data_IF_589095826462
#
_entry.id   IF_589095826462
#
_cell.length_a   1.000
_cell.length_b   1.000
_cell.length_c   1.000
_cell.angle_alpha   90.00
_cell.angle_beta   90.00
_cell.angle_gamma   90.00
#
_symmetry.space_group_name_H-M   'P 1'
#
loop_
_entity.id
_entity.type
_entity.pdbx_description
1 polymer ?
#
# COMPACT_ATOMS: atom_id res chain seq x y z
N UNK A 1 -6.89 -23.19 -53.79
CA UNK A 1 -6.88 -24.52 -53.21
C UNK A 1 -6.08 -24.58 -51.86
N UNK A 2 -6.31 -24.62 -50.92
CA UNK A 2 -5.57 -24.36 -49.05
C UNK A 2 -5.34 -22.88 -49.28
N UNK A 3 -5.46 -21.80 -48.11
CA UNK A 3 -6.20 -22.33 -46.85
C UNK A 3 -5.05 -22.11 -45.61
N UNK A 4 -5.11 -20.87 -45.06
CA UNK A 4 -4.74 -20.38 -43.57
C UNK A 4 -4.06 -20.81 -43.21
N UNK A 5 -3.65 -19.51 -42.27
CA UNK A 5 -2.82 -19.35 -40.82
C UNK A 5 -3.21 -18.01 -40.37
N UNK A 6 -3.85 -17.62 -39.45
CA UNK A 6 -4.23 -15.87 -39.06
C UNK A 6 -2.61 -15.66 -38.06
N UNK A 7 -1.87 -14.40 -38.51
CA UNK A 7 -1.34 -13.64 -38.40
C UNK A 7 -2.06 -13.27 -36.45
N UNK A 8 -1.79 -14.09 -35.58
CA UNK A 8 -2.82 -13.84 -34.13
C UNK A 8 -1.64 -13.43 -33.14
N UNK A 9 -0.71 -11.74 -33.62
CA UNK A 9 0.53 -11.98 -32.35
C UNK A 9 -0.58 -11.34 -31.81
N UNK A 10 -0.73 -12.30 -30.45
CA UNK A 10 -1.95 -11.76 -29.16
C UNK A 10 -0.81 -10.45 -28.28
N UNK A 11 -1.75 -9.74 -27.85
CA UNK A 11 -1.25 -8.30 -27.02
C UNK A 11 -0.59 -9.62 -26.17
N UNK A 12 0.49 -8.94 -25.87
CA UNK A 12 1.46 -9.43 -24.48
C UNK A 12 1.07 -8.50 -23.82
N UNK A 13 0.00 -8.57 -23.37
CA UNK A 13 -0.88 -7.89 -21.65
C UNK A 13 0.74 -8.55 -20.78
N UNK A 14 1.61 -7.93 -20.70
CA UNK A 14 3.05 -8.24 -19.70
C UNK A 14 1.98 -8.21 -18.34
N UNK A 15 2.00 -9.92 -17.90
CA UNK A 15 1.21 -10.02 -17.25
C UNK A 15 2.41 -10.01 -15.85
N UNK A 16 2.56 -8.73 -14.99
CA UNK A 16 3.12 -9.01 -14.13
C UNK A 16 3.94 -9.90 -13.11
N UNK A 17 4.85 -10.75 -13.37
CA UNK A 17 5.65 -11.76 -12.83
C UNK A 17 5.48 -11.52 -11.29
N UNK A 18 4.75 -12.47 -10.70
CA UNK A 18 4.24 -12.37 -9.23
C UNK A 18 5.93 -12.26 -8.79
N UNK A 19 7.21 -12.54 -8.65
CA UNK A 19 8.31 -12.35 -7.93
C UNK A 19 8.29 -10.24 -8.21
N UNK A 20 7.97 -10.15 -9.17
CA UNK A 20 8.08 -9.05 -9.26
C UNK A 20 7.06 -7.50 -8.15
N UNK A 21 5.63 -8.19 -7.94
CA UNK A 21 4.78 -7.73 -7.45
C UNK A 21 5.28 -7.27 -5.87
N UNK A 22 5.74 -8.11 -4.97
CA UNK A 22 5.60 -7.82 -3.66
C UNK A 22 7.09 -7.04 -3.42
N UNK A 23 7.90 -7.16 -4.58
CA UNK A 23 9.26 -6.01 -4.89
C UNK A 23 8.45 -4.15 -4.70
N UNK A 24 8.09 -4.39 -5.60
CA UNK A 24 7.11 -2.79 -5.75
C UNK A 24 6.89 -2.37 -4.77
N UNK A 25 6.75 -3.05 -3.06
CA UNK A 25 6.33 -2.46 -2.03
C UNK A 25 7.61 -1.85 -0.71
N UNK A 26 8.68 -2.23 -1.19
CA UNK A 26 10.13 -2.26 -0.73
C UNK A 26 9.98 -0.62 -0.73
N UNK A 27 10.51 -0.06 0.72
CA UNK A 27 10.40 1.25 0.30
C UNK A 27 9.49 1.86 1.45
N UNK A 28 10.07 3.57 2.06
CA UNK A 28 9.09 3.56 3.14
C UNK A 28 7.52 4.41 2.32
N UNK A 29 6.23 3.72 3.20
CA UNK A 29 5.14 4.82 2.15
C UNK A 29 4.60 5.68 3.63
N UNK A 30 4.52 6.67 2.54
CA UNK A 30 3.44 7.60 3.40
C UNK A 30 2.21 8.06 3.26
N UNK A 31 1.41 8.19 4.65
CA UNK A 31 -0.57 8.60 3.88
C UNK A 31 -0.31 9.29 3.20
N UNK A 32 -1.20 9.84 2.47
CA UNK A 32 -1.44 11.27 1.84
C UNK A 32 -3.12 11.67 1.59
N UNK A 33 -4.09 12.17 2.51
CA UNK A 33 -4.63 12.44 2.30
C UNK A 33 -5.15 13.35 1.19
N UNK A 34 -6.47 12.92 0.27
CA UNK A 34 -7.05 13.78 -0.44
C UNK A 34 -7.62 15.21 0.07
N UNK A 35 -7.22 16.42 -0.42
CA UNK A 35 -7.77 17.72 0.08
C UNK A 35 -8.98 17.92 -0.22
N UNK A 36 -9.56 17.76 1.38
CA UNK A 36 -10.98 18.07 1.53
C UNK A 36 -11.57 19.38 2.51
N UNK A 37 -12.68 19.35 2.11
CA UNK A 37 -12.92 20.77 2.96
C UNK A 37 -13.22 20.14 4.71
N UNK A 38 -12.47 20.99 5.22
CA UNK A 38 -12.47 20.59 6.84
C UNK A 38 -13.81 20.26 7.28
N UNK A 39 -14.09 19.13 8.06
CA UNK A 39 -15.37 18.34 8.29
C UNK A 39 -15.62 19.30 9.66
N UNK A 40 -16.40 19.35 9.88
CA UNK A 40 -17.34 20.42 10.93
C UNK A 40 -17.05 19.06 11.97
N UNK A 41 -16.41 17.92 12.29
CA UNK A 41 -16.74 16.59 13.29
C UNK A 41 -14.84 16.17 12.70
N UNK A 42 -13.83 15.97 13.56
CA UNK A 42 -13.02 15.48 13.55
C UNK A 42 -13.60 13.67 13.49
N UNK A 43 -12.81 13.21 12.05
CA UNK A 43 -13.12 11.25 12.02
C UNK A 43 -11.73 11.08 12.07
N UNK A 44 -11.62 9.80 12.13
CA UNK A 44 -10.42 8.98 12.37
C UNK A 44 -9.84 8.87 10.80
N UNK A 45 -10.21 9.81 9.90
CA UNK A 45 -9.61 9.48 8.87
C UNK A 45 -9.22 10.79 8.28
N UNK A 46 -10.18 11.96 9.51
CA UNK A 46 -9.44 13.51 9.01
C UNK A 46 -8.04 13.77 10.04
N UNK A 47 -6.68 13.77 9.30
CA UNK A 47 -5.45 14.29 10.11
C UNK A 47 -4.75 12.50 10.29
N UNK A 48 -5.53 11.58 10.24
CA UNK A 48 -4.53 10.18 10.07
C UNK A 48 -2.87 10.78 9.64
N UNK A 49 -1.57 9.89 10.31
CA UNK A 49 -0.92 9.99 9.92
C UNK A 49 0.12 9.03 9.83
N UNK A 50 0.03 8.08 8.59
CA UNK A 50 0.98 7.33 9.03
C UNK A 50 1.52 6.87 8.60
N UNK A 51 3.36 6.28 8.58
CA UNK A 51 4.51 6.18 7.80
C UNK A 51 4.70 4.18 8.46
N UNK A 52 4.97 3.31 6.65
CA UNK A 52 4.85 2.25 6.91
C UNK A 52 6.32 1.90 5.82
N UNK A 53 6.89 1.16 6.68
CA UNK A 53 8.07 0.70 5.91
C UNK A 53 8.31 -0.79 5.69
N UNK A 54 8.36 -1.46 4.63
CA UNK A 54 8.57 -2.51 3.75
C UNK A 54 10.06 -2.48 3.50
N UNK A 55 10.80 -3.77 4.34
CA UNK A 55 12.34 -4.16 3.78
C UNK A 55 12.49 -5.49 3.50
N UNK A 56 11.63 -6.15 3.75
CA UNK A 56 11.97 -7.67 3.18
C UNK A 56 10.86 -7.76 2.46
N UNK A 57 10.82 -9.07 1.47
CA UNK A 57 10.05 -10.13 0.47
C UNK A 57 10.67 -11.32 0.60
N UNK A 58 9.65 -11.97 0.97
CA UNK A 58 9.18 -13.27 0.50
C UNK A 58 7.97 -14.03 -0.51
N UNK A 59 8.78 -14.41 -1.76
CA UNK A 59 7.39 -15.02 -2.28
C UNK A 59 7.03 -13.63 -3.01
N UNK A 60 5.38 -13.24 -2.76
CA UNK A 60 4.59 -12.84 -3.46
C UNK A 60 4.09 -11.86 -1.97
N UNK A 61 5.07 -12.02 -0.90
CA UNK A 61 4.40 -11.34 -0.16
C UNK A 61 5.43 -10.18 1.05
N UNK A 62 5.60 -8.92 0.74
CA UNK A 62 6.37 -7.79 1.52
C UNK A 62 6.41 -8.07 3.34
N UNK A 63 7.40 -7.61 3.82
CA UNK A 63 7.02 -7.72 5.24
C UNK A 63 7.60 -6.50 5.29
N UNK A 64 7.28 -5.60 6.88
CA UNK A 64 7.24 -4.50 6.94
C UNK A 64 6.78 -4.49 8.40
N UNK A 65 7.00 -2.83 9.10
CA UNK A 65 6.59 -2.32 9.78
C UNK A 65 6.10 -0.63 10.03
N UNK A 66 5.22 -0.69 10.97
CA UNK A 66 4.89 0.96 10.81
C UNK A 66 5.90 1.81 11.34
N UNK A 67 6.19 2.91 11.21
CA UNK A 67 7.07 3.98 11.41
C UNK A 67 6.40 4.89 12.42
N UNK A 68 5.49 5.35 11.75
CA UNK A 68 4.33 6.37 12.69
C UNK A 68 3.09 6.34 12.29
N UNK A 69 2.61 6.10 13.34
CA UNK A 69 1.21 6.26 13.36
C UNK A 69 0.67 7.85 14.19
N UNK A 70 -0.44 8.51 13.40
CA UNK A 70 -0.88 9.84 14.46
C UNK A 70 -2.52 9.93 13.55
N UNK A 71 -3.18 9.54 14.79
CA UNK A 71 -4.97 9.97 14.33
C UNK A 71 -4.91 11.84 15.20
N UNK A 72 -5.04 12.63 14.16
CA UNK A 72 -4.98 13.24 14.08
C UNK A 72 -3.82 13.84 15.29
N UNK A 73 -3.60 14.51 16.44
CA UNK A 73 -2.52 14.52 17.17
C UNK A 73 -2.34 13.66 18.25
N UNK A 74 -2.92 12.72 18.33
CA UNK A 74 -2.68 11.29 19.40
C UNK A 74 -1.93 10.48 18.46
N UNK A 75 -1.11 9.97 18.76
CA UNK A 75 0.42 8.81 18.43
C UNK A 75 0.29 7.91 19.00
N UNK A 76 0.56 6.40 17.94
CA UNK A 76 0.45 5.40 18.93
C UNK A 76 1.74 4.96 18.46
N UNK A 77 2.75 4.46 19.31
CA UNK A 77 3.72 3.70 19.50
C UNK A 77 3.97 3.05 18.36
N UNK A 78 5.34 2.68 17.62
CA UNK A 78 5.33 1.49 16.91
C UNK A 78 4.74 0.11 17.36
N UNK A 79 5.34 0.24 18.49
CA UNK A 79 5.15 -1.37 19.61
C UNK A 79 4.02 -1.90 19.81
N UNK A 80 3.20 -1.20 18.96
CA UNK A 80 1.56 -1.46 19.51
C UNK A 80 1.35 -1.95 18.26
N UNK A 81 1.98 -2.49 16.90
CA UNK A 81 1.60 -3.01 15.47
C UNK A 81 2.29 -4.49 16.18
N UNK A 82 1.90 -5.44 15.22
CA UNK A 82 3.15 -6.26 14.64
C UNK A 82 3.44 -6.17 13.05
N UNK A 83 4.30 -7.18 12.55
CA UNK A 83 4.40 -7.20 11.07
C UNK A 83 3.54 -7.14 9.99
N UNK A 84 3.67 -5.68 8.93
CA UNK A 84 3.09 -5.24 8.31
C UNK A 84 3.61 -6.27 7.43
N UNK A 85 2.73 -6.61 6.36
CA UNK A 85 2.44 -7.93 5.21
C UNK A 85 1.81 -7.09 4.02
N UNK A 86 2.13 -7.46 2.63
CA UNK A 86 1.57 -6.25 1.66
C UNK A 86 1.73 -7.89 0.78
N UNK A 87 0.60 -8.03 -0.01
CA UNK A 87 0.59 -9.29 -1.28
C UNK A 87 -0.09 -8.06 -2.57
N UNK A 88 0.80 -8.63 -3.59
CA UNK A 88 0.30 -7.82 -4.66
C UNK A 88 -0.03 -9.01 -5.55
N UNK A 89 -1.29 -8.86 -5.97
CA UNK A 89 -2.01 -10.01 -7.00
C UNK A 89 -1.67 -9.72 -8.32
N UNK A 90 -2.04 -10.25 -9.31
CA UNK A 90 -1.65 -9.81 -10.80
C UNK A 90 -2.55 -8.82 -11.21
N UNK A 91 -3.19 -8.38 -10.73
CA UNK A 91 -4.32 -6.99 -11.61
C UNK A 91 -3.80 -5.94 -11.04
N UNK A 92 -2.65 -5.70 -9.87
CA UNK A 92 -2.38 -4.92 -9.17
C UNK A 92 -3.23 -4.50 -8.58
N UNK A 93 -3.72 -4.71 -7.67
CA UNK A 93 -4.33 -4.94 -6.44
C UNK A 93 -3.59 -5.54 -5.37
N UNK A 94 -3.62 -4.54 -4.21
CA UNK A 94 -2.70 -4.39 -3.11
C UNK A 94 -3.46 -5.21 -2.03
N UNK A 95 -3.11 -6.17 -1.13
CA UNK A 95 -3.48 -5.82 0.27
C UNK A 95 -2.66 -6.15 1.46
N UNK A 96 -2.94 -4.84 2.30
CA UNK A 96 -2.02 -4.66 3.14
C UNK A 96 -2.38 -5.35 4.49
N UNK A 97 -1.72 -5.87 5.53
CA UNK A 97 -2.57 -6.25 7.05
C UNK A 97 -1.54 -5.42 7.90
N UNK A 98 -2.26 -4.76 8.70
CA UNK A 98 -1.15 -4.14 9.74
C UNK A 98 -1.82 -5.01 11.30
N UNK A 99 -1.46 -5.72 11.67
CA UNK A 99 -1.65 -6.55 12.79
C UNK A 99 -1.56 -5.59 14.34
N UNK A 100 -2.71 -5.58 14.92
CA UNK A 100 -2.19 -5.38 16.83
C UNK A 100 -1.48 -6.61 17.50
N UNK A 101 -0.23 -5.88 18.01
CA UNK A 101 0.66 -6.34 18.90
C UNK A 101 -0.37 -6.88 20.09
N UNK A 102 -1.43 -6.37 20.37
CA UNK A 102 -2.52 -7.08 21.21
C UNK A 102 -3.19 -8.20 20.77
N UNK A 103 -3.11 -8.95 21.66
CA UNK A 103 -4.13 -10.54 21.51
C UNK A 103 -5.51 -10.33 21.40
N UNK A 104 -6.03 -10.70 20.33
CA UNK A 104 -8.00 -10.38 20.18
C UNK A 104 -7.85 -9.18 20.07
N UNK A 105 -6.95 -8.10 19.10
CA UNK A 105 -7.66 -7.44 18.69
C UNK A 105 -7.60 -7.24 16.58
N UNK A 106 -8.34 -6.98 16.22
CA UNK A 106 -8.49 -7.61 14.93
C UNK A 106 -7.45 -6.46 14.27
N UNK A 107 -7.09 -7.15 12.77
CA UNK A 107 -5.78 -6.71 12.32
C UNK A 107 -6.18 -5.35 11.18
N UNK A 108 -5.97 -4.52 11.06
CA UNK A 108 -6.16 -2.92 10.09
C UNK A 108 -5.64 -3.81 8.65
N UNK A 109 -7.32 -4.03 7.95
CA UNK A 109 -6.74 -4.30 6.60
C UNK A 109 -7.10 -3.11 5.34
N UNK A 110 -5.86 -3.02 5.04
CA UNK A 110 -6.20 -2.02 3.45
C UNK A 110 -6.29 -2.59 2.43
N UNK A 111 -7.17 -2.25 1.06
CA UNK A 111 -7.26 -2.86 0.22
C UNK A 111 -6.44 -1.72 -1.09
N UNK A 112 -5.88 -1.83 -1.47
CA UNK A 112 -5.31 -0.79 -3.06
C UNK A 112 -4.79 -1.19 -3.99
N UNK A 113 -4.73 -0.15 -4.91
CA UNK A 113 -4.67 -0.38 -6.61
C UNK A 113 -3.24 0.63 -6.48
N UNK A 114 -2.61 -0.08 -7.47
CA UNK A 114 -1.52 0.80 -7.87
C UNK A 114 -1.81 1.67 -9.00
N UNK A 115 -1.22 3.03 -8.64
CA UNK A 115 -1.79 4.12 -9.49
C UNK A 115 -0.14 4.81 -9.75
N UNK A 116 0.44 3.87 -10.17
CA UNK A 116 2.15 4.46 -10.77
C UNK A 116 2.92 4.07 -10.45
N UNK A 117 4.02 3.79 -9.96
CA UNK A 117 5.39 3.04 -9.56
C UNK A 117 5.71 3.62 -7.95
N UNK A 118 5.10 4.66 -7.93
CA UNK A 118 5.35 5.29 -6.12
C UNK A 118 4.06 5.83 -5.15
N UNK A 119 3.16 5.08 -6.15
CA UNK A 119 2.17 5.26 -5.09
C UNK A 119 0.87 4.42 -4.87
N UNK A 120 0.00 4.04 -3.89
CA UNK A 120 -1.18 3.15 -3.73
C UNK A 120 -2.09 4.18 -4.15
N UNK A 121 -3.11 3.89 -4.34
CA UNK A 121 -4.52 4.35 -4.12
C UNK A 121 -5.29 3.50 -3.08
N UNK A 122 -5.63 3.59 -1.91
CA UNK A 122 -6.74 3.26 -1.27
C UNK A 122 -8.27 2.69 -1.75
N UNK A 123 -8.56 2.20 -1.80
CA UNK A 123 -9.77 1.69 -2.84
C UNK A 123 -10.76 1.24 -1.15
N UNK A 124 -9.94 0.51 0.14
CA UNK A 124 -10.62 0.43 1.21
C UNK A 124 -9.82 -0.35 1.99
N UNK A 125 -10.58 0.29 3.25
CA UNK A 125 -10.13 -0.03 5.05
C UNK A 125 -10.94 -0.13 5.68
N UNK A 126 -10.64 -0.91 6.53
CA UNK A 126 -11.31 -1.95 7.30
C UNK A 126 -11.45 -0.98 8.51
N UNK A 127 -10.95 -0.25 9.05
CA UNK A 127 -10.47 0.65 10.19
C UNK A 127 -11.30 2.18 9.65
N UNK A 128 -11.80 2.71 8.29
CA UNK A 128 -12.56 4.05 8.24
C UNK A 128 -13.49 4.04 6.99
N UNK A 129 -14.12 4.17 7.02
CA UNK A 129 -15.32 4.48 6.16
C UNK A 129 -14.93 5.30 5.24
N UNK A 130 -14.45 4.72 3.25
CA UNK A 130 -14.58 5.54 2.48
C UNK A 130 -12.73 5.43 2.01
N UNK A 131 -12.87 5.49 0.25
CA UNK A 131 -11.93 5.41 -0.71
C UNK A 131 -11.48 6.52 -1.31
N UNK A 132 -10.97 7.30 -0.27
CA UNK A 132 -10.20 8.48 -0.15
C UNK A 132 -9.04 8.77 0.31
N UNK A 133 -8.14 7.18 -0.02
CA UNK A 133 -6.61 7.85 0.83
C UNK A 133 -5.15 7.34 -0.32
N UNK A 134 -4.28 7.53 -0.24
CA UNK A 134 -3.24 7.05 -1.21
C UNK A 134 -1.81 7.28 0.22
N UNK A 135 -1.14 6.00 -0.41
CA UNK A 135 -0.18 6.01 0.02
C UNK A 135 1.21 6.25 -1.13
N UNK A 136 1.99 7.21 -0.44
CA UNK A 136 3.32 7.74 -1.68
C UNK A 136 4.39 7.35 -1.00
N UNK A 137 5.04 6.37 -1.69
CA UNK A 137 6.38 6.05 -1.45
C UNK A 137 7.09 7.09 -1.49
N UNK A 138 7.89 7.35 -0.38
CA UNK A 138 9.15 8.44 0.03
C UNK A 138 10.19 8.22 -1.04
N UNK A 139 10.37 8.79 -1.99
CA UNK A 139 11.92 8.89 -2.43
C UNK A 139 12.55 9.37 -1.46
N UNK A 140 13.58 8.02 -0.92
CA UNK A 140 14.40 8.48 0.15
C UNK A 140 15.21 9.47 -0.41
N UNK A 141 16.44 10.35 0.24
CA UNK A 141 17.04 11.86 -0.26
C UNK A 141 17.92 11.29 -1.21
N UNK A 142 17.91 12.28 -2.25
CA UNK A 142 18.40 12.11 -3.32
C UNK A 142 20.12 12.38 -2.67
N UNK A 143 20.64 11.17 -2.92
CA UNK A 143 22.06 11.08 -2.77
C UNK A 143 22.62 12.80 -2.85
N UNK A 144 23.17 13.98 -2.01
CA UNK A 144 24.22 14.82 -2.31
C UNK A 144 25.39 14.20 -2.53
N UNK A 145 25.62 13.82 -3.51
CA UNK A 145 27.18 13.64 -4.20
C UNK A 145 27.70 14.64 -3.81
N UNK A 146 28.89 14.18 -3.41
CA UNK A 146 29.86 14.98 -2.99
C UNK A 146 30.58 16.50 -3.02
#
# INVERSE_FOLDING_TARGET
>A
MCATALAWQGCHASHPDPVHGATLLLGTWEYVAPRRAVPARPSLGAGLRVSLQFDSTAHDTAFGRVVRWFAGDVGKPPATFGTVTGVVTGDGVVSIAIPSAMAGVAPITLTATVAGRDTLTITTASFAQGPAALLVRSAGPATAKP
#
